data_IF_898575102843
#
_entry.id   IF_898575102843
#
_cell.length_a   1.000
_cell.length_b   1.000
_cell.length_c   1.000
_cell.angle_alpha   90.00
_cell.angle_beta   90.00
_cell.angle_gamma   90.00
#
_symmetry.space_group_name_H-M   'P 1'
#
loop_
_entity.id
_entity.type
_entity.pdbx_description
1 polymer ?
#
# COMPACT_ATOMS: atom_id res chain seq x y z
N UNK A 1 -5.09 -9.38 -1.80
CA UNK A 1 -4.65 -9.65 -0.61
C UNK A 1 -2.92 -10.27 -0.33
N UNK A 2 -2.05 -9.65 0.18
CA UNK A 2 -0.81 -10.06 0.22
C UNK A 2 -0.58 -11.25 0.84
N UNK A 3 0.13 -12.13 -0.02
CA UNK A 3 0.48 -13.73 0.54
C UNK A 3 1.46 -13.59 1.22
N UNK A 4 2.16 -14.46 1.91
CA UNK A 4 2.75 -14.53 2.95
C UNK A 4 3.11 -15.91 3.34
N UNK A 5 4.57 -16.52 3.08
CA UNK A 5 4.58 -17.98 3.61
C UNK A 5 5.02 -18.37 5.15
N UNK A 6 6.08 -17.46 5.64
CA UNK A 6 6.06 -17.31 7.16
C UNK A 6 5.89 -16.65 7.81
N UNK A 7 5.33 -16.58 8.90
CA UNK A 7 4.52 -15.34 9.50
C UNK A 7 5.69 -15.24 10.86
N UNK A 8 7.05 -15.87 10.82
CA UNK A 8 7.93 -15.51 11.77
C UNK A 8 8.42 -14.18 11.49
N UNK A 9 8.76 -13.86 10.10
CA UNK A 9 9.30 -12.27 9.54
C UNK A 9 8.19 -11.49 9.25
N UNK A 10 7.02 -11.47 10.16
CA UNK A 10 5.95 -9.79 10.50
C UNK A 10 5.68 -9.97 11.57
N UNK A 11 5.98 -8.99 11.76
CA UNK A 11 5.14 -8.30 13.46
C UNK A 11 3.61 -7.45 12.95
N UNK A 12 2.98 -7.68 13.89
CA UNK A 12 2.14 -7.33 13.72
C UNK A 12 1.90 -6.04 14.43
N UNK A 13 1.50 -4.98 13.78
CA UNK A 13 1.10 -3.49 14.18
C UNK A 13 0.14 -2.47 14.03
N UNK A 14 -0.56 -1.85 14.75
CA UNK A 14 -2.24 -0.86 14.85
C UNK A 14 -1.37 0.14 14.73
N UNK A 15 -0.03 0.41 13.91
CA UNK A 15 0.25 1.69 13.63
C UNK A 15 -1.13 2.70 12.74
N UNK A 16 -1.27 3.79 12.91
CA UNK A 16 -2.54 4.55 12.22
C UNK A 16 -1.91 5.05 10.80
N UNK A 17 -0.48 4.81 10.45
CA UNK A 17 0.25 4.62 9.03
C UNK A 17 -1.11 3.49 7.85
N UNK A 18 -1.36 2.30 8.67
CA UNK A 18 -2.57 1.26 7.55
C UNK A 18 -3.79 1.63 7.46
N UNK A 19 -4.29 3.06 8.20
CA UNK A 19 -5.65 3.45 8.34
C UNK A 19 -5.62 4.47 7.19
N UNK A 20 -4.09 5.03 6.95
CA UNK A 20 -4.13 6.51 6.25
C UNK A 20 -4.63 6.21 4.55
N UNK A 21 -5.22 7.09 3.88
CA UNK A 21 -5.28 6.74 2.21
C UNK A 21 -4.64 7.38 1.56
N UNK A 22 -4.05 7.55 0.69
CA UNK A 22 -3.04 8.17 -0.47
C UNK A 22 -3.46 8.40 -1.52
N UNK A 23 -3.88 9.25 -1.85
CA UNK A 23 -3.97 9.94 -3.46
C UNK A 23 -2.93 9.61 -4.32
N UNK A 24 -3.54 9.03 -5.35
CA UNK A 24 -2.23 8.50 -6.78
C UNK A 24 -1.79 10.16 -6.52
N UNK A 25 0.11 9.58 -7.41
CA UNK A 25 1.04 10.87 -7.84
C UNK A 25 1.36 11.57 -6.53
N UNK A 26 0.94 10.94 -5.23
CA UNK A 26 2.07 11.20 -4.17
C UNK A 26 3.15 10.68 -3.42
N UNK A 27 4.10 10.67 -2.92
CA UNK A 27 5.43 9.68 -2.63
C UNK A 27 4.88 8.77 -1.18
N UNK A 28 5.29 7.19 -1.56
CA UNK A 28 5.06 6.30 -0.71
C UNK A 28 5.67 6.59 0.78
N UNK A 29 4.79 6.96 1.86
CA UNK A 29 5.32 7.36 3.06
C UNK A 29 6.61 5.91 3.49
N UNK A 30 6.32 4.71 3.33
CA UNK A 30 6.80 3.67 3.45
C UNK A 30 7.30 2.56 2.33
N UNK A 31 8.43 1.96 2.37
CA UNK A 31 8.91 1.05 1.32
C UNK A 31 7.71 -0.17 1.76
N UNK A 32 6.93 -0.62 0.98
CA UNK A 32 5.81 -1.52 1.23
C UNK A 32 4.78 -1.53 0.03
N UNK A 33 3.68 -2.73 0.72
CA UNK A 33 2.81 -3.26 0.02
C UNK A 33 1.58 -2.48 0.06
N UNK A 34 1.14 -1.78 -0.94
CA UNK A 34 0.09 -0.87 -1.07
C UNK A 34 -1.33 -1.46 -1.98
N UNK A 35 -2.52 -1.35 -1.20
CA UNK A 35 -3.88 -2.10 -1.72
C UNK A 35 -4.59 -0.72 -2.44
N UNK A 36 -5.40 -0.95 -3.37
CA UNK A 36 -6.33 -0.27 -3.55
C UNK A 36 -7.99 -0.33 -2.53
N UNK A 37 -8.15 0.75 -2.28
CA UNK A 37 -9.48 0.67 -1.15
C UNK A 37 -10.69 -0.32 -1.83
N UNK A 38 -10.80 0.54 -3.22
CA UNK A 38 -12.00 -0.26 -4.25
C UNK A 38 -12.07 -1.22 -5.25
N UNK A 39 -10.35 -1.92 -5.34
CA UNK A 39 -10.64 -2.62 -6.44
C UNK A 39 -9.92 -3.99 -5.77
N UNK A 40 -9.11 -3.81 -4.61
CA UNK A 40 -8.14 -4.64 -3.83
C UNK A 40 -7.14 -5.20 -4.56
N UNK A 41 -6.77 -4.20 -5.57
CA UNK A 41 -5.55 -4.19 -6.62
C UNK A 41 -4.47 -4.28 -5.57
N UNK A 42 -2.95 -4.74 -5.59
CA UNK A 42 -1.79 -4.36 -5.14
C UNK A 42 -0.86 -4.17 -5.52
N UNK A 43 0.09 -3.39 -5.09
CA UNK A 43 1.78 -2.55 -5.52
C UNK A 43 2.10 -2.63 -4.55
N UNK A 44 3.12 -3.15 -4.85
CA UNK A 44 4.80 -3.27 -4.18
C UNK A 44 5.68 -1.74 -4.41
N UNK A 45 5.55 -1.18 -3.47
CA UNK A 45 6.62 0.35 -4.03
C UNK A 45 7.67 0.32 -2.87
N UNK A 46 9.13 1.28 -3.14
CA UNK A 46 9.76 1.93 -2.49
C UNK A 46 9.31 2.88 -1.74
N UNK A 47 10.00 3.66 -0.95
CA UNK A 47 9.83 4.59 0.14
C UNK A 47 10.25 5.51 -0.74
N UNK A 48 9.35 6.74 -0.56
CA UNK A 48 9.80 8.27 -1.68
C UNK A 48 9.25 8.19 -3.00
N UNK A 49 8.78 7.09 -3.58
CA UNK A 49 8.26 7.11 -5.19
C UNK A 49 6.81 7.09 -4.85
N UNK A 50 6.60 7.67 -6.64
CA UNK A 50 5.50 8.07 -6.69
C UNK A 50 4.24 7.02 -6.95
N UNK A 51 3.04 6.70 -6.30
CA UNK A 51 2.02 5.88 -6.06
C UNK A 51 1.43 6.33 -7.49
N UNK A 52 1.44 5.37 -8.19
CA UNK A 52 0.84 5.10 -9.43
C UNK A 52 -0.68 5.32 -9.69
N UNK A 53 -0.98 6.65 -10.58
CA UNK A 53 -2.40 7.23 -11.22
C UNK A 53 -3.39 6.47 -11.91
N UNK A 54 -2.64 5.29 -12.16
CA UNK A 54 -3.43 3.97 -12.68
C UNK A 54 -3.41 2.64 -12.20
N UNK A 55 -4.21 2.15 -12.39
CA UNK A 55 -3.97 0.37 -12.11
C UNK A 55 -5.41 -0.33 -12.71
N UNK A 56 -5.82 -1.06 -13.31
CA UNK A 56 -6.41 -1.42 -14.09
C UNK A 56 -8.32 -0.87 -13.90
N UNK A 57 -8.57 -0.70 -15.42
CA UNK A 57 -10.14 0.43 -15.20
C UNK A 57 -10.86 0.27 -14.33
N UNK A 58 -11.25 0.61 -13.28
CA UNK A 58 -11.80 1.01 -12.25
C UNK A 58 -13.59 1.09 -12.66
N UNK A 59 -14.80 -0.15 -12.83
CA UNK A 59 -15.58 0.09 -13.11
C UNK A 59 -15.83 1.31 -12.47
N UNK A 60 -16.89 2.05 -13.26
CA UNK A 60 -17.53 3.75 -12.17
C UNK A 60 -16.14 4.73 -12.41
N UNK A 61 -15.58 4.93 -13.02
CA UNK A 61 -13.73 5.92 -12.59
C UNK A 61 -14.49 6.23 -10.66
N UNK A 62 -14.37 5.17 -10.03
CA UNK A 62 -13.68 4.91 -8.33
C UNK A 62 -12.38 5.97 -8.50
N UNK A 63 -12.61 6.69 -7.35
CA UNK A 63 -10.85 7.55 -7.65
C UNK A 63 -9.93 6.80 -6.67
N UNK A 64 -9.12 6.41 -7.52
CA UNK A 64 -7.81 5.55 -6.67
C UNK A 64 -7.53 5.94 -5.29
N UNK A 65 -7.37 5.05 -4.09
CA UNK A 65 -6.90 5.53 -2.84
C UNK A 65 -6.20 4.73 -2.46
N UNK A 66 -5.04 4.68 -2.39
CA UNK A 66 -4.10 3.67 -1.43
C UNK A 66 -3.69 3.80 -0.33
N UNK A 67 -3.78 2.33 0.46
CA UNK A 67 -3.94 1.91 1.42
C UNK A 67 -2.77 0.99 1.99
N UNK A 68 -1.77 1.31 2.99
CA UNK A 68 -0.31 0.40 3.22
C UNK A 68 -1.15 -0.79 4.23
N UNK A 69 -0.75 -1.67 3.70
CA UNK A 69 -0.78 -2.98 4.34
C UNK A 69 0.26 -3.93 4.82
N UNK A 70 1.61 -3.49 4.46
CA UNK A 70 2.72 -4.11 5.17
C UNK A 70 3.90 -2.94 4.58
N UNK A 71 5.14 -2.67 5.52
CA UNK A 71 5.75 -2.30 5.47
C UNK A 71 7.11 -2.47 5.75
N UNK A 72 8.32 -2.13 4.94
CA UNK A 72 9.52 -2.94 5.54
C UNK A 72 10.26 -2.14 6.45
N UNK A 73 10.43 -2.32 8.19
CA UNK A 73 10.90 -1.79 9.21
C UNK A 73 12.24 -1.58 9.14
N UNK A 74 12.51 -0.50 8.61
CA UNK A 74 13.95 -0.39 8.83
C UNK A 74 14.86 -0.29 9.77
N UNK A 75 15.80 -1.01 10.80
CA UNK A 75 16.29 -0.81 11.83
C UNK A 75 16.90 0.93 11.69
N UNK A 76 16.71 1.76 12.20
CA UNK A 76 17.69 2.89 12.56
C UNK A 76 18.94 2.37 13.46
#
# INVERSE_FOLDING_TARGET
MALYKNNAFFTHSDSNSFDEQHNPGVAAPYAGIYRCVNCTHEIGIAEGHILPPQHQNHPNHLAIKWQLIAFAQHKK
#
